data_IF_133873153827
#
_entry.id   IF_133873153827
#
_cell.length_a   1.000
_cell.length_b   1.000
_cell.length_c   1.000
_cell.angle_alpha   90.00
_cell.angle_beta   90.00
_cell.angle_gamma   90.00
#
_symmetry.space_group_name_H-M   'P 1'
#
loop_
_entity.id
_entity.type
_entity.pdbx_description
1 polymer ?
#
# COMPACT_ATOMS: atom_id res chain seq x y z
N UNK A 1 4.75 17.15 -6.87
CA UNK A 1 5.72 16.02 -6.99
C UNK A 1 5.79 14.80 -5.62
N UNK A 2 6.28 15.59 -4.77
CA UNK A 2 7.19 14.66 -3.25
C UNK A 2 5.60 13.91 -2.84
N UNK A 3 4.06 14.70 -2.90
CA UNK A 3 2.88 14.01 -2.51
C UNK A 3 2.44 12.92 -3.17
N UNK A 4 2.59 12.75 -4.70
CA UNK A 4 2.42 11.54 -5.24
C UNK A 4 2.96 10.48 -4.89
N UNK A 5 4.49 10.53 -4.77
CA UNK A 5 5.38 9.43 -4.78
C UNK A 5 5.10 9.06 -2.94
N UNK A 6 4.40 10.16 -2.39
CA UNK A 6 3.88 9.66 -0.60
C UNK A 6 2.58 9.01 -0.73
N UNK A 7 1.88 8.79 -1.70
CA UNK A 7 0.57 8.69 -1.87
C UNK A 7 0.64 6.92 -2.63
N UNK A 8 1.77 6.98 -3.14
CA UNK A 8 1.75 5.62 -3.57
C UNK A 8 2.45 4.49 -2.74
N UNK A 9 3.74 5.03 -1.82
CA UNK A 9 4.59 4.33 -0.89
C UNK A 9 3.31 4.00 0.58
N UNK A 10 2.16 5.20 0.89
CA UNK A 10 1.21 4.72 1.55
C UNK A 10 0.75 3.97 1.55
N UNK A 11 -0.06 3.69 0.23
CA UNK A 11 -1.35 2.69 -0.07
C UNK A 11 -0.14 1.20 -0.75
N UNK A 12 1.20 0.54 -0.61
CA UNK A 12 1.83 -0.05 -0.28
C UNK A 12 2.32 -0.47 1.03
N UNK A 13 2.27 0.42 2.36
CA UNK A 13 2.83 0.23 3.40
C UNK A 13 1.01 -0.05 3.62
N UNK A 14 0.05 0.08 3.93
CA UNK A 14 -1.45 -0.09 3.57
C UNK A 14 -1.16 -1.70 3.80
N UNK A 15 -1.25 -1.64 1.84
CA UNK A 15 -1.65 -3.10 1.94
C UNK A 15 -0.41 -4.23 2.24
N UNK A 16 0.56 -3.81 2.78
CA UNK A 16 1.52 -4.56 3.18
C UNK A 16 1.45 -5.19 5.09
N UNK A 17 0.37 -4.17 5.46
CA UNK A 17 -0.28 -3.90 6.85
C UNK A 17 -1.34 -5.05 6.92
N UNK A 18 -2.17 -4.22 5.65
CA UNK A 18 -3.78 -5.10 5.90
C UNK A 18 -3.34 -7.19 5.89
N UNK A 19 -1.92 -7.74 4.78
CA UNK A 19 -1.11 -8.97 5.02
C UNK A 19 -0.46 -9.32 6.01
N UNK A 20 0.19 -8.25 7.10
CA UNK A 20 0.43 -9.01 8.28
C UNK A 20 -0.45 -8.79 9.40
N UNK A 21 -1.64 -8.25 9.50
CA UNK A 21 -2.83 -8.35 10.51
C UNK A 21 -3.25 -9.80 10.23
N UNK A 22 -3.56 -9.95 8.64
CA UNK A 22 -4.30 -11.33 8.55
C UNK A 22 -3.56 -12.50 8.91
N UNK A 23 -2.57 -12.76 9.09
CA UNK A 23 -1.51 -13.21 9.36
C UNK A 23 -1.37 -13.12 10.91
N UNK A 24 -2.12 -12.87 12.06
CA UNK A 24 -2.15 -12.62 13.18
C UNK A 24 -0.81 -12.30 14.04
N UNK A 25 0.28 -11.58 13.11
CA UNK A 25 1.25 -10.68 13.77
C UNK A 25 0.74 -9.43 14.60
N UNK A 26 0.19 -9.51 15.62
CA UNK A 26 -0.24 -8.27 16.28
C UNK A 26 0.52 -7.41 16.74
N UNK A 27 1.59 -7.51 17.05
CA UNK A 27 2.91 -6.58 17.26
C UNK A 27 3.19 -5.68 16.70
N UNK A 28 3.66 -6.62 15.23
CA UNK A 28 4.14 -6.21 14.05
C UNK A 28 2.95 -5.29 13.23
N UNK A 29 1.99 -5.81 13.20
CA UNK A 29 0.65 -4.87 13.15
C UNK A 29 0.52 -3.67 13.57
N UNK A 30 0.59 -3.33 15.36
CA UNK A 30 0.59 -2.20 15.90
C UNK A 30 0.76 -1.09 15.77
N UNK A 31 2.60 -1.57 15.64
CA UNK A 31 3.60 -0.49 14.96
C UNK A 31 3.59 0.18 13.68
N UNK A 32 3.53 -0.79 12.89
CA UNK A 32 2.70 -0.52 11.22
C UNK A 32 1.85 0.79 11.78
N UNK A 33 0.86 0.11 12.00
CA UNK A 33 -0.49 1.43 12.51
C UNK A 33 -0.44 2.55 12.98
N UNK A 34 0.95 2.76 14.47
CA UNK A 34 1.39 3.65 14.50
C UNK A 34 1.97 4.35 13.44
N UNK A 35 2.81 3.90 12.23
CA UNK A 35 3.94 4.85 11.35
C UNK A 35 3.07 5.25 10.36
N UNK A 36 1.61 4.45 10.17
CA UNK A 36 0.28 5.07 8.91
C UNK A 36 -0.20 6.32 9.77
N UNK A 37 -0.26 6.52 11.23
CA UNK A 37 -0.84 7.69 11.40
C UNK A 37 -0.41 8.48 10.94
N UNK A 38 1.26 8.57 11.44
CA UNK A 38 1.95 9.68 11.05
C UNK A 38 2.29 10.02 9.83
N UNK A 39 2.11 9.14 9.02
CA UNK A 39 1.95 9.39 7.16
C UNK A 39 0.61 10.17 6.83
N UNK A 40 -0.28 9.92 7.31
CA UNK A 40 -1.81 10.31 7.52
C UNK A 40 -1.32 11.63 7.87
N UNK A 41 -1.35 12.01 9.35
CA UNK A 41 -1.48 13.30 9.94
C UNK A 41 -0.50 14.83 8.84
N UNK A 42 0.68 13.92 8.38
CA UNK A 42 1.71 14.79 7.85
C UNK A 42 0.89 14.89 5.83
N UNK A 43 0.29 14.26 5.63
CA UNK A 43 -0.46 14.37 4.50
C UNK A 43 -1.98 15.12 4.70
N UNK A 44 -2.46 15.44 5.62
CA UNK A 44 -3.52 15.80 5.67
C UNK A 44 -3.01 17.06 6.12
N UNK A 45 -2.33 17.51 7.25
CA UNK A 45 -1.41 18.46 7.22
C UNK A 45 -0.71 19.61 5.73
N UNK A 46 -0.39 18.85 5.01
CA UNK A 46 0.18 19.47 3.70
C UNK A 46 -1.36 19.54 3.04
N UNK A 47 -1.80 18.68 2.81
CA UNK A 47 -3.22 19.10 2.27
C UNK A 47 -3.96 20.39 2.65
N UNK A 48 -4.14 20.54 3.98
CA UNK A 48 -4.46 21.63 5.22
C UNK A 48 -3.99 23.18 4.83
N UNK A 49 -2.55 22.80 4.84
CA UNK A 49 -1.77 24.27 4.91
C UNK A 49 -1.81 24.77 3.24
N UNK A 50 -2.15 23.51 2.10
CA UNK A 50 -2.12 24.36 0.86
C UNK A 50 -3.85 23.85 -0.10
N UNK A 51 -4.66 24.36 0.95
CA UNK A 51 -6.08 23.96 0.80
C UNK A 51 -6.78 24.62 -1.10
N UNK A 52 -6.37 25.71 -1.30
CA UNK A 52 -6.82 26.03 -2.29
C UNK A 52 -6.24 26.02 -3.67
N UNK A 53 -4.88 25.31 -3.41
CA UNK A 53 -4.44 24.53 -4.49
C UNK A 53 -4.49 22.94 -5.02
N UNK A 54 -6.06 23.16 -5.48
CA UNK A 54 -6.34 21.68 -6.13
C UNK A 54 -5.71 20.81 -6.56
N UNK A 55 -4.61 20.94 -7.53
CA UNK A 55 -3.57 20.10 -8.48
C UNK A 55 -2.64 19.37 -7.21
N UNK A 56 -3.00 20.01 -5.62
CA UNK A 56 -1.98 18.81 -4.81
C UNK A 56 -2.74 17.78 -4.03
N UNK A 57 -4.23 18.01 -4.12
CA UNK A 57 -4.85 17.17 -3.42
C UNK A 57 -5.20 16.03 -4.93
N UNK A 58 -5.27 16.35 -6.63
CA UNK A 58 -5.52 15.36 -7.23
C UNK A 58 -3.98 14.55 -7.60
N UNK A 59 -2.80 15.40 -7.30
CA UNK A 59 -1.82 14.30 -7.68
C UNK A 59 -1.46 13.76 -6.31
N UNK A 60 -2.21 13.65 -5.53
CA UNK A 60 -1.83 13.24 -3.99
C UNK A 60 -3.30 11.46 -4.88
N UNK A 61 -3.89 11.98 -4.67
CA UNK A 61 -4.87 10.85 -5.57
C UNK A 61 -4.58 10.35 -6.33
N UNK A 62 -4.16 10.90 -7.15
CA UNK A 62 -3.82 10.06 -8.69
C UNK A 62 -2.11 8.97 -7.93
N UNK A 63 -1.53 9.21 -7.03
CA UNK A 63 -0.41 8.83 -6.51
C UNK A 63 -1.11 7.48 -5.25
N UNK A 64 -2.10 7.64 -4.70
CA UNK A 64 -2.99 6.75 -4.34
C UNK A 64 -4.00 5.48 -5.18
N UNK A 65 -4.55 6.09 -6.44
CA UNK A 65 -4.60 5.14 -7.42
C UNK A 65 -3.95 3.93 -8.25
N UNK A 66 -2.68 4.85 -8.65
CA UNK A 66 -1.22 4.06 -9.06
C UNK A 66 -0.91 3.14 -8.36
N UNK A 67 -0.48 3.42 -6.63
CA UNK A 67 -0.22 2.75 -5.73
C UNK A 67 -1.01 1.62 -5.16
N UNK A 68 -2.17 1.57 -5.32
CA UNK A 68 -3.34 0.85 -5.63
C UNK A 68 -3.09 -0.53 -6.54
N UNK A 69 -3.41 0.30 -7.48
CA UNK A 69 -2.98 -0.64 -8.62
C UNK A 69 -1.76 -1.78 -8.76
N UNK A 70 -0.56 -0.83 -8.33
CA UNK A 70 0.41 -1.43 -8.36
C UNK A 70 0.65 -2.72 -7.27
N UNK A 71 0.41 -2.29 -6.26
CA UNK A 71 0.00 -3.21 -5.32
C UNK A 71 -0.61 -4.21 -5.49
N UNK A 72 -1.85 -4.46 -6.07
CA UNK A 72 -2.94 -5.32 -6.49
C UNK A 72 -2.42 -6.25 -7.44
N UNK A 73 -1.68 -5.74 -8.16
CA UNK A 73 -1.30 -6.03 -9.58
C UNK A 73 -0.12 -7.21 -9.12
N UNK A 74 0.95 -6.78 -7.64
CA UNK A 74 1.48 -7.34 -7.44
C UNK A 74 1.54 -8.47 -6.50
N UNK A 75 0.42 -8.26 -5.98
CA UNK A 75 -0.31 -9.47 -5.23
C UNK A 75 -0.93 -10.42 -5.47
N UNK A 76 -1.26 -10.11 -7.22
CA UNK A 76 -2.05 -11.18 -8.10
C UNK A 76 -0.89 -12.11 -8.59
N UNK A 77 0.14 -11.25 -9.14
CA UNK A 77 1.21 -12.26 -9.19
C UNK A 77 1.98 -13.00 -8.40
N UNK A 78 1.98 -12.51 -7.11
CA UNK A 78 2.44 -13.05 -6.11
C UNK A 78 1.35 -15.28 -5.82
N UNK A 79 0.22 -14.30 -5.98
CA UNK A 79 -0.73 -15.64 -5.85
C UNK A 79 -0.76 -16.49 -6.49
N UNK A 80 -0.88 -16.34 -8.57
CA UNK A 80 -0.42 -16.75 -9.18
C UNK A 80 0.72 -17.82 -9.08
N UNK A 81 1.69 -17.31 -8.50
CA UNK A 81 3.29 -18.03 -8.05
C UNK A 81 2.58 -18.86 -7.19
N UNK A 82 2.53 -18.90 -5.98
CA UNK A 82 2.05 -19.60 -5.07
C UNK A 82 0.95 -20.79 -5.37
N UNK A 83 -0.01 -20.74 -6.54
CA UNK A 83 -0.72 -21.60 -7.21
C UNK A 83 -0.28 -22.37 -8.34
N UNK A 84 0.99 -21.94 -8.92
CA UNK A 84 1.71 -22.73 -10.03
C UNK A 84 2.77 -23.81 -9.61
N UNK A 85 2.84 -23.02 -8.35
CA UNK A 85 4.02 -24.02 -7.71
C UNK A 85 3.55 -25.61 -7.35
N UNK A 86 2.66 -25.42 -6.53
CA UNK A 86 2.17 -26.73 -5.98
C UNK A 86 1.39 -27.65 -7.73
N UNK A 87 1.43 -27.39 -8.59
CA UNK A 87 0.93 -27.84 -9.52
C UNK A 87 2.01 -27.97 -10.46
N UNK A 88 3.23 -27.99 -10.68
CA UNK A 88 4.23 -28.31 -11.13
C UNK A 88 5.29 -29.75 -10.50
N UNK A 89 5.02 -29.74 -8.98
CA UNK A 89 5.31 -30.82 -8.00
C UNK A 89 4.57 -31.86 -8.27
N UNK A 90 3.67 -32.15 -8.73
CA UNK A 90 2.45 -33.07 -8.84
C UNK A 90 2.64 -33.57 -10.51
N UNK A 91 3.21 -32.97 -11.13
CA UNK A 91 3.65 -33.53 -12.70
C UNK A 91 5.26 -34.16 -13.02
N UNK A 92 5.44 -34.33 -11.83
CA UNK A 92 7.15 -34.23 -11.86
C UNK A 92 7.09 -35.83 -11.09
N UNK A 93 5.68 -35.91 -10.32
CA UNK A 93 6.21 -37.28 -9.51
C UNK A 93 4.77 -38.87 -9.75
#
# INVERSE_FOLDING_TARGET
>A
MVLFFIGILEMLIITAWTKMVTKTKVLASGMITVINIFIWYYVLQTIVEDITNFQVITLYALGCAVGTMASTYYFSLKEKKQLVLPKLQRQEN
#
